data_IF_273422575183
#
_entry.id   IF_273422575183
#
_cell.length_a   1.000
_cell.length_b   1.000
_cell.length_c   1.000
_cell.angle_alpha   90.00
_cell.angle_beta   90.00
_cell.angle_gamma   90.00
#
_symmetry.space_group_name_H-M   'P 1'
#
loop_
_entity.id
_entity.type
_entity.pdbx_description
1 polymer ?
#
# COMPACT_ATOMS: atom_id res chain seq x y z
N UNK A 1 -10.69 25.52 -2.23
CA UNK A 1 -10.26 24.28 -2.00
C UNK A 1 -10.69 23.14 -2.06
N UNK A 2 -10.65 22.76 -3.91
CA UNK A 2 -11.42 22.03 -3.97
C UNK A 2 -10.59 20.29 -4.63
N UNK A 3 -10.90 19.36 -3.51
CA UNK A 3 -10.96 18.08 -3.93
C UNK A 3 -9.85 17.49 -4.67
N UNK A 4 -8.41 16.98 -3.75
CA UNK A 4 -7.66 16.71 -4.02
C UNK A 4 -7.52 15.03 -3.05
N UNK A 5 -7.88 14.58 -2.16
CA UNK A 5 -8.43 13.78 -1.20
C UNK A 5 -8.86 12.45 -2.09
N UNK A 6 -9.38 12.62 -3.33
CA UNK A 6 -9.18 11.41 -3.75
C UNK A 6 -8.29 10.26 -4.97
N UNK A 7 -7.08 11.27 -5.45
CA UNK A 7 -6.09 10.51 -6.01
C UNK A 7 -5.23 9.89 -5.52
N UNK A 8 -4.89 10.39 -3.64
CA UNK A 8 -3.98 9.66 -2.59
C UNK A 8 -4.63 8.66 -2.23
N UNK A 9 -5.93 8.80 -2.44
CA UNK A 9 -7.03 7.75 -1.95
C UNK A 9 -7.16 6.47 -2.51
N UNK A 10 -7.32 6.64 -4.21
CA UNK A 10 -7.51 5.90 -4.95
C UNK A 10 -5.97 5.03 -5.34
N UNK A 11 -4.73 5.53 -5.45
CA UNK A 11 -3.56 4.95 -5.60
C UNK A 11 -2.78 5.81 -4.30
N UNK A 12 -2.17 4.75 -3.27
CA UNK A 12 -1.32 5.39 -2.72
C UNK A 12 0.23 4.75 -3.07
N UNK A 13 0.41 3.88 -4.37
CA UNK A 13 1.58 3.34 -4.66
C UNK A 13 2.38 4.82 -5.11
N UNK A 14 1.79 5.86 -5.83
CA UNK A 14 2.83 6.84 -6.36
C UNK A 14 3.57 7.72 -5.31
N UNK A 15 2.56 8.24 -4.33
CA UNK A 15 3.03 8.88 -3.16
C UNK A 15 4.10 7.74 -2.61
N UNK A 16 3.86 7.01 -2.36
CA UNK A 16 5.01 6.11 -1.84
C UNK A 16 6.09 5.78 -2.89
N UNK A 17 5.83 5.70 -3.72
CA UNK A 17 7.56 5.78 -4.71
C UNK A 17 8.11 6.96 -4.77
N UNK A 18 7.63 7.90 -4.70
CA UNK A 18 8.03 9.36 -4.57
C UNK A 18 8.94 9.73 -3.37
N UNK A 19 8.15 9.09 -1.97
CA UNK A 19 8.95 9.26 -1.06
C UNK A 19 10.09 8.24 -0.74
N UNK A 20 9.84 7.05 -1.62
CA UNK A 20 11.50 6.12 -1.11
C UNK A 20 12.51 6.50 -1.99
N UNK A 21 12.24 6.88 -3.41
CA UNK A 21 13.28 7.75 -4.27
C UNK A 21 13.57 9.05 -3.52
N UNK A 22 12.81 9.21 -3.20
CA UNK A 22 13.44 10.88 -2.43
C UNK A 22 14.28 10.58 -1.53
N UNK A 23 14.19 9.42 -0.44
CA UNK A 23 14.82 9.28 0.50
C UNK A 23 16.25 7.83 -0.06
N UNK A 24 16.58 8.02 -1.41
CA UNK A 24 17.52 7.48 -2.26
C UNK A 24 17.68 5.62 -1.94
N UNK A 25 16.52 5.40 -1.68
CA UNK A 25 16.73 4.15 -1.18
C UNK A 25 16.57 3.16 -2.78
N UNK A 26 15.73 3.47 -3.55
CA UNK A 26 15.21 2.89 -4.68
C UNK A 26 15.47 3.54 -6.07
N UNK A 27 14.96 2.97 -7.62
CA UNK A 27 14.73 3.67 -8.83
C UNK A 27 13.30 3.91 -8.62
N UNK A 28 12.84 5.23 -9.13
CA UNK A 28 11.30 5.23 -8.96
C UNK A 28 10.40 4.72 -9.60
N UNK A 29 11.15 3.94 -10.90
CA UNK A 29 10.39 2.74 -11.85
C UNK A 29 10.33 1.57 -11.10
N UNK A 30 11.11 0.89 -10.27
CA UNK A 30 11.48 -0.20 -9.48
C UNK A 30 10.52 -0.03 -8.02
N UNK A 31 10.50 1.24 -7.49
CA UNK A 31 9.53 1.54 -6.32
C UNK A 31 8.16 0.93 -6.87
N UNK A 32 7.60 1.93 -7.81
CA UNK A 32 6.30 2.14 -8.75
C UNK A 32 5.79 0.94 -9.00
N UNK A 33 6.92 -0.21 -9.53
CA UNK A 33 6.26 -1.47 -10.01
C UNK A 33 5.96 -2.24 -8.41
N UNK A 34 6.45 -2.23 -7.74
CA UNK A 34 6.71 -2.95 -6.54
C UNK A 34 5.69 -2.39 -5.96
N UNK A 35 5.41 -1.53 -5.63
CA UNK A 35 4.13 -0.47 -5.15
C UNK A 35 2.51 -1.41 -5.78
N UNK A 36 2.89 -1.07 -7.25
CA UNK A 36 1.92 -1.29 -8.51
C UNK A 36 1.39 -3.06 -8.47
N UNK A 37 2.49 -3.90 -8.47
CA UNK A 37 2.12 -5.54 -8.13
C UNK A 37 1.17 -6.06 -6.91
N UNK A 38 2.45 -4.63 -5.93
CA UNK A 38 1.79 -5.53 -4.35
C UNK A 38 0.23 -4.87 -4.19
N UNK A 39 -0.08 -3.57 -4.87
CA UNK A 39 -1.80 -3.54 -4.97
C UNK A 39 -2.39 -4.18 -5.68
N UNK A 40 -1.98 -4.02 -6.51
CA UNK A 40 -3.00 -4.76 -7.85
C UNK A 40 -2.99 -6.43 -7.25
N UNK A 41 -1.91 -7.00 -6.60
CA UNK A 41 -2.80 -8.56 -5.79
C UNK A 41 -3.32 -8.23 -5.09
N UNK A 42 -3.47 -7.54 -4.20
CA UNK A 42 -4.45 -7.18 -3.36
C UNK A 42 -5.22 -7.25 -3.58
N UNK A 43 -5.89 -6.16 -4.66
CA UNK A 43 -6.90 -5.91 -5.75
C UNK A 43 -7.53 -6.63 -5.97
N UNK A 44 -7.16 -7.86 -6.74
CA UNK A 44 -7.60 -8.49 -7.47
C UNK A 44 -7.60 -9.90 -6.66
N UNK A 45 -7.05 -10.49 -4.89
CA UNK A 45 -7.33 -11.51 -4.82
C UNK A 45 -9.22 -11.30 -4.12
N UNK A 46 -8.83 -10.06 -3.16
CA UNK A 46 -10.14 -9.31 -2.62
C UNK A 46 -11.28 -9.31 -3.75
N UNK A 47 -11.09 -8.76 -5.09
CA UNK A 47 -12.30 -9.34 -5.84
C UNK A 47 -12.44 -10.28 -5.97
N UNK A 48 -11.13 -11.52 -6.45
CA UNK A 48 -11.70 -12.79 -6.54
C UNK A 48 -12.38 -13.53 -5.21
N UNK A 49 -12.15 -12.94 -4.38
CA UNK A 49 -12.82 -13.86 -3.00
C UNK A 49 -14.27 -12.73 -3.37
N UNK A 50 -14.67 -11.70 -3.59
CA UNK A 50 -15.83 -11.54 -3.28
C UNK A 50 -16.78 -12.25 -4.52
N UNK A 51 -16.49 -12.66 -5.65
CA UNK A 51 -16.54 -13.18 -6.85
C UNK A 51 -17.07 -14.35 -6.67
N UNK A 52 -16.45 -15.10 -5.72
CA UNK A 52 -16.57 -16.28 -5.02
C UNK A 52 -17.77 -16.42 -4.08
N UNK A 53 -17.76 -15.08 -3.11
CA UNK A 53 -18.66 -15.49 -2.62
C UNK A 53 -19.97 -14.85 -3.25
N UNK A 54 -19.80 -13.96 -3.99
CA UNK A 54 -21.39 -13.78 -4.91
C UNK A 54 -22.12 -15.14 -5.53
N UNK A 55 -20.89 -15.89 -6.06
CA UNK A 55 -20.75 -17.01 -6.86
C UNK A 55 -21.83 -18.12 -5.87
N UNK A 56 -21.59 -18.47 -4.55
CA UNK A 56 -21.72 -19.20 -3.50
C UNK A 56 -23.35 -18.70 -3.25
N UNK A 57 -23.56 -17.83 -3.16
CA UNK A 57 -24.77 -16.59 -2.76
C UNK A 57 -26.03 -16.80 -3.89
N UNK A 58 -25.47 -16.88 -4.90
CA UNK A 58 -26.37 -16.59 -6.11
C UNK A 58 -26.54 -17.89 -7.00
N UNK A 59 -25.79 -18.43 -7.15
CA UNK A 59 -25.55 -19.77 -7.97
C UNK A 59 -25.76 -20.95 -7.45
N UNK A 60 -26.77 -21.33 -7.58
CA UNK A 60 -26.78 -22.88 -7.24
C UNK A 60 -26.40 -23.87 -8.02
N UNK A 61 -25.83 -23.88 -9.64
CA UNK A 61 -25.13 -24.48 -10.43
C UNK A 61 -24.08 -24.67 -9.85
N UNK A 62 -23.71 -23.55 -9.28
CA UNK A 62 -22.02 -23.44 -8.69
C UNK A 62 -21.89 -24.55 -7.68
N UNK A 63 -22.44 -24.46 -6.98
CA UNK A 63 -22.76 -25.04 -5.21
C UNK A 63 -22.96 -26.58 -6.20
N UNK A 64 -23.33 -27.20 -6.54
CA UNK A 64 -23.76 -28.49 -7.22
C UNK A 64 -22.57 -28.69 -8.07
N UNK A 65 -22.12 -27.84 -8.49
CA UNK A 65 -20.83 -28.12 -9.45
C UNK A 65 -19.83 -28.82 -8.50
N UNK A 66 -19.66 -27.87 -7.45
CA UNK A 66 -18.11 -27.43 -6.41
C UNK A 66 -18.20 -28.47 -5.71
N UNK A 67 -17.26 -29.39 -5.01
CA UNK A 67 -17.40 -29.78 -3.87
C UNK A 67 -17.24 -28.96 -2.34
N UNK A 68 -17.85 -29.00 -1.10
CA UNK A 68 -17.49 -28.29 -0.45
C UNK A 68 -16.04 -27.87 0.35
N UNK A 69 -15.43 -28.90 -0.29
CA UNK A 69 -13.38 -29.05 0.08
C UNK A 69 -13.16 -27.95 -1.28
N UNK A 70 -13.51 -28.13 -2.52
CA UNK A 70 -12.36 -26.88 -3.13
C UNK A 70 -13.07 -25.36 -2.88
N UNK A 71 -14.31 -25.47 -2.86
CA UNK A 71 -14.31 -23.91 -1.97
C UNK A 71 -14.25 -23.43 -0.80
N UNK A 72 -14.20 -24.02 0.32
CA UNK A 72 -13.27 -23.67 1.27
C UNK A 72 -11.74 -23.49 1.05
N UNK A 73 -10.89 -24.31 0.48
CA UNK A 73 -9.41 -24.17 -0.02
C UNK A 73 -9.29 -22.74 -0.66
N UNK A 74 -9.91 -22.94 -1.89
CA UNK A 74 -10.32 -21.40 -2.36
C UNK A 74 -10.35 -20.33 -2.08
N UNK A 75 -11.49 -20.09 -1.01
CA UNK A 75 -11.64 -19.14 0.03
C UNK A 75 -10.17 -18.63 0.80
N UNK A 76 -9.85 -19.59 1.51
CA UNK A 76 -8.81 -19.92 2.49
C UNK A 76 -7.38 -19.36 1.83
N UNK A 77 -7.25 -20.16 0.29
CA UNK A 77 -6.13 -19.10 -0.31
C UNK A 77 -6.26 -18.09 -0.52
N UNK A 78 -7.33 -17.28 -0.78
CA UNK A 78 -7.39 -16.08 -0.92
C UNK A 78 -7.42 -14.84 0.13
N UNK A 79 -7.98 -15.79 0.91
CA UNK A 79 -7.55 -15.14 2.27
C UNK A 79 -6.12 -15.14 2.86
N UNK A 80 -5.12 -15.96 2.67
CA UNK A 80 -4.13 -16.03 3.24
C UNK A 80 -3.40 -14.94 2.41
N UNK A 81 -3.47 -14.89 0.55
CA UNK A 81 -2.57 -14.15 -0.13
C UNK A 81 -3.31 -12.68 0.60
N UNK A 82 -4.34 -12.58 0.16
CA UNK A 82 -4.64 -11.02 1.10
C UNK A 82 -4.12 -10.31 2.40
N UNK A 83 -4.00 -11.80 3.21
CA UNK A 83 -3.35 -11.27 4.86
C UNK A 83 -1.55 -11.12 4.13
N UNK A 84 -0.65 -12.09 3.67
CA UNK A 84 0.38 -11.51 3.35
C UNK A 84 0.76 -10.48 2.42
N UNK A 85 -0.09 -10.17 1.25
CA UNK A 85 0.27 -8.96 0.84
C UNK A 85 -0.30 -7.64 1.30
N UNK A 86 -1.23 -7.70 2.66
CA UNK A 86 -0.98 -6.63 3.12
C UNK A 86 -0.21 -6.61 4.32
N UNK A 87 0.54 -7.94 5.02
CA UNK A 87 1.65 -7.62 6.12
C UNK A 87 2.76 -6.96 4.99
N UNK A 88 3.13 -7.39 3.95
CA UNK A 88 4.31 -6.84 2.99
C UNK A 88 3.95 -5.53 2.73
N UNK A 89 2.66 -4.83 2.32
CA UNK A 89 3.01 -3.47 2.20
C UNK A 89 3.08 -2.43 3.61
N UNK A 90 2.19 -3.30 4.68
CA UNK A 90 2.15 -2.70 5.85
C UNK A 90 3.63 -2.62 6.29
N UNK A 91 4.76 -3.71 6.20
CA UNK A 91 5.87 -3.48 6.71
C UNK A 91 6.73 -2.93 5.58
N UNK A 92 6.22 -2.89 4.61
CA UNK A 92 7.32 -1.64 3.75
C UNK A 92 6.85 -0.17 3.62
N UNK A 93 5.70 0.09 4.53
CA UNK A 93 4.80 1.47 4.85
C UNK A 93 6.26 1.76 6.11
N UNK A 94 6.14 0.97 7.29
CA UNK A 94 6.68 1.26 8.26
C UNK A 94 8.13 1.31 7.96
N UNK A 95 8.69 0.41 7.23
CA UNK A 95 10.13 0.68 6.93
C UNK A 95 10.19 2.20 7.03
N UNK A 96 9.79 2.15 5.78
CA UNK A 96 9.80 3.97 4.82
C UNK A 96 9.65 4.61 5.97
N UNK A 97 8.70 4.29 7.32
CA UNK A 97 8.22 5.46 8.12
C UNK A 97 9.80 5.69 9.43
N UNK A 98 9.87 4.77 9.65
CA UNK A 98 11.21 4.69 10.26
C UNK A 98 12.56 5.18 9.72
N UNK A 99 12.44 4.85 8.57
CA UNK A 99 13.94 5.55 7.74
C UNK A 99 13.66 7.24 7.93
N UNK A 100 12.17 7.35 7.26
CA UNK A 100 12.08 9.02 7.56
C UNK A 100 12.31 9.68 8.91
N UNK A 101 11.64 9.15 9.94
CA UNK A 101 11.64 9.81 11.45
C UNK A 101 13.67 9.45 12.25
N UNK A 102 14.37 8.47 11.51
CA UNK A 102 15.82 8.51 11.43
C UNK A 102 16.87 9.77 10.81
N UNK A 103 16.31 10.18 9.90
CA UNK A 103 16.74 11.55 8.80
C UNK A 103 16.31 12.52 9.33
N UNK A 104 15.00 12.70 10.00
CA UNK A 104 14.51 14.03 10.77
C UNK A 104 14.84 13.93 12.49
N UNK A 105 15.24 12.93 12.88
CA UNK A 105 15.31 13.07 14.66
C UNK A 105 14.31 13.55 14.96
N UNK A 106 12.92 12.32 14.86
CA UNK A 106 11.79 12.34 15.23
C UNK A 106 11.69 11.23 16.76
N UNK A 107 11.72 12.20 17.35
CA UNK A 107 10.99 10.33 18.62
C UNK A 107 9.91 9.40 18.57
N UNK A 108 10.32 8.23 18.16
CA UNK A 108 8.80 7.88 18.34
C UNK A 108 9.72 5.91 18.48
N UNK A 109 8.99 4.94 18.56
CA UNK A 109 9.09 3.64 18.76
C UNK A 109 8.68 2.77 17.38
N UNK A 110 9.13 1.83 16.94
CA UNK A 110 8.79 1.11 15.44
C UNK A 110 7.46 0.62 15.94
N UNK A 111 6.85 0.17 17.01
CA UNK A 111 5.21 -0.79 17.42
C UNK A 111 4.38 0.37 16.89
N UNK A 112 4.45 1.66 17.28
CA UNK A 112 4.00 2.83 17.29
C UNK A 112 3.89 3.05 15.61
N UNK A 113 4.55 2.69 14.48
CA UNK A 113 4.17 2.84 13.59
C UNK A 113 3.36 1.75 12.98
N UNK A 114 4.06 0.56 13.31
CA UNK A 114 2.98 -0.71 12.77
C UNK A 114 1.52 -0.20 12.80
N UNK A 115 1.32 0.15 14.07
CA UNK A 115 -0.15 0.69 14.39
C UNK A 115 -1.06 2.02 13.70
N UNK A 116 -0.34 2.76 13.43
CA UNK A 116 -0.57 3.67 12.79
C UNK A 116 -0.03 3.47 11.07
N UNK A 117 0.72 2.51 10.94
CA UNK A 117 0.51 2.33 9.16
C UNK A 117 -0.30 1.26 9.45
N UNK A 118 -1.38 1.02 10.57
CA UNK A 118 -2.54 0.12 9.99
C UNK A 118 -3.70 0.63 10.19
N UNK A 119 -3.97 1.63 11.24
CA UNK A 119 -5.09 2.66 11.41
C UNK A 119 -4.93 4.15 9.79
N UNK A 120 -4.14 4.73 9.91
CA UNK A 120 -3.80 5.76 9.30
C UNK A 120 -2.69 5.79 8.16
N UNK A 121 -3.05 5.11 7.12
CA UNK A 121 -2.08 5.02 6.17
C UNK A 121 -1.76 5.98 5.75
N UNK A 122 -2.98 6.59 4.84
CA UNK A 122 -2.75 8.15 3.97
C UNK A 122 -2.67 8.94 5.26
N UNK A 123 -3.03 9.32 6.52
CA UNK A 123 -2.82 10.39 7.09
C UNK A 123 -1.02 10.20 7.32
N UNK A 124 -0.47 9.44 7.50
CA UNK A 124 0.70 8.78 7.96
C UNK A 124 1.85 8.87 6.46
N UNK A 125 1.36 8.91 5.47
CA UNK A 125 2.16 9.40 3.67
C UNK A 125 1.84 10.78 3.78
N UNK A 126 0.99 11.30 3.90
CA UNK A 126 0.29 12.90 3.61
C UNK A 126 1.28 13.48 4.54
N UNK A 127 1.57 13.35 5.77
CA UNK A 127 2.36 13.70 6.50
C UNK A 127 4.02 13.71 6.24
N UNK A 128 4.17 12.22 5.84
CA UNK A 128 5.40 12.58 5.37
C UNK A 128 6.10 13.13 3.66
N UNK A 129 4.73 13.24 3.32
CA UNK A 129 4.90 13.88 2.03
C UNK A 129 5.29 15.68 2.21
N UNK A 130 4.50 15.81 2.96
CA UNK A 130 4.24 17.50 3.67
C UNK A 130 6.01 17.80 4.22
N UNK A 131 6.33 16.66 5.20
CA UNK A 131 7.36 16.77 5.50
C UNK A 131 9.03 16.97 4.53
N UNK A 132 8.82 16.24 3.29
CA UNK A 132 9.39 16.28 2.49
C UNK A 132 9.15 17.43 1.33
N UNK A 133 8.64 17.70 1.45
CA UNK A 133 8.04 19.14 0.86
C UNK A 133 7.49 18.72 -0.88
N UNK A 134 6.82 17.04 -0.85
CA UNK A 134 6.62 16.63 -2.21
C UNK A 134 5.10 17.14 -2.70
N UNK A 135 4.95 17.56 -1.97
CA UNK A 135 3.39 17.86 -1.93
C UNK A 135 3.00 18.94 -3.16
N UNK A 136 4.11 19.76 -4.12
CA UNK A 136 3.63 20.44 -5.34
C UNK A 136 4.18 19.59 -6.87
N UNK A 137 4.37 18.12 -6.60
CA UNK A 137 4.45 17.52 -7.92
C UNK A 137 3.41 16.12 -7.59
N UNK A 138 2.58 16.63 -8.40
CA UNK A 138 0.93 15.41 -8.80
C UNK A 138 1.08 14.37 -9.45
N UNK A 139 2.02 14.05 -10.55
CA UNK A 139 2.61 12.71 -11.03
C UNK A 139 3.86 13.17 -11.76
N UNK A 140 5.06 12.15 -11.51
CA UNK A 140 6.27 12.32 -11.75
C UNK A 140 7.56 12.37 -10.86
N UNK A 141 8.79 11.51 -11.02
CA UNK A 141 9.98 11.76 -10.41
C UNK A 141 10.32 13.24 -10.07
N UNK A 142 10.24 13.79 -8.79
CA UNK A 142 10.19 15.28 -8.61
C UNK A 142 11.73 15.20 -9.03
N UNK A 143 12.32 15.93 -9.68
CA UNK A 143 13.54 16.77 -9.67
C UNK A 143 14.12 16.94 -8.57
N UNK A 144 15.61 16.44 -8.41
CA UNK A 144 16.00 16.74 -6.95
C UNK A 144 16.03 18.83 -6.47
N UNK A 145 15.66 18.16 -5.41
CA UNK A 145 16.41 19.54 -4.24
C UNK A 145 17.18 19.29 -3.96
N UNK A 146 18.58 20.24 -3.73
CA UNK A 146 19.89 19.55 -3.22
C UNK A 146 20.06 18.57 -2.10
N UNK A 147 20.46 17.55 -2.17
CA UNK A 147 21.11 16.50 -0.86
C UNK A 147 20.90 17.50 -0.17
N UNK A 148 20.52 17.70 1.39
CA UNK A 148 20.94 17.06 2.78
C UNK A 148 22.41 18.01 2.29
N UNK A 149 23.20 18.89 2.68
CA UNK A 149 24.57 19.17 2.75
C UNK A 149 24.54 18.81 4.25
N UNK A 150 25.47 18.13 5.23
CA UNK A 150 26.10 18.22 6.59
C UNK A 150 26.65 19.06 6.55
#
# INVERSE_FOLDING_TARGET
MTSNVNMEACCPCVPLAQIEVRMGLTSYGGALSWYGVAYGLLTLALAALWVLVALWLCSQAYRDATSVLSRTLWVLGMLVLTAIASLLLVHRISTLRSSVRERFDIPGSVREDRTAAWQETARAIHQMRRHLKIDQVKCGAVCTLPAYVV
#
